data_IF_690181564067
#
_entry.id   IF_690181564067
#
_cell.length_a   1.000
_cell.length_b   1.000
_cell.length_c   1.000
_cell.angle_alpha   90.00
_cell.angle_beta   90.00
_cell.angle_gamma   90.00
#
_symmetry.space_group_name_H-M   'P 1'
#
loop_
_entity.id
_entity.type
_entity.pdbx_description
1 polymer ?
#
# COMPACT_ATOMS: atom_id res chain seq x y z
N UNK A 1 -12.72 16.16 -19.12
CA UNK A 1 -11.50 16.65 -19.00
C UNK A 1 -11.40 17.32 -17.38
N UNK A 2 -10.32 16.34 -16.42
CA UNK A 2 -9.86 16.83 -15.58
C UNK A 2 -9.01 17.80 -15.83
N UNK A 3 -8.85 19.52 -15.25
CA UNK A 3 -8.31 19.90 -14.65
C UNK A 3 -6.83 19.31 -14.67
N UNK A 4 -5.61 19.85 -15.66
CA UNK A 4 -4.55 19.60 -15.53
C UNK A 4 -4.51 20.79 -14.30
N UNK A 5 -4.12 20.05 -13.24
CA UNK A 5 -3.55 21.10 -12.21
C UNK A 5 -2.21 21.51 -12.31
N UNK A 6 -2.16 23.20 -12.32
CA UNK A 6 -0.56 23.65 -12.44
C UNK A 6 0.56 22.69 -11.74
N UNK A 7 1.06 21.89 -12.62
CA UNK A 7 2.19 20.59 -11.65
C UNK A 7 3.59 21.64 -11.10
N UNK A 8 3.47 22.60 -10.60
CA UNK A 8 4.59 24.09 -10.37
C UNK A 8 3.91 23.57 -8.72
N UNK A 9 2.55 22.58 -8.32
CA UNK A 9 2.00 22.32 -6.63
C UNK A 9 3.21 20.91 -6.14
N UNK A 10 3.67 21.64 -5.33
CA UNK A 10 4.83 20.16 -4.74
C UNK A 10 3.81 19.36 -3.72
N UNK A 11 2.92 18.08 -4.00
CA UNK A 11 1.85 18.45 -2.99
C UNK A 11 1.92 16.75 -3.22
N UNK A 12 1.72 15.98 -2.40
CA UNK A 12 1.70 14.21 -2.50
C UNK A 12 0.80 13.62 -2.80
N UNK A 13 0.39 13.66 -3.95
CA UNK A 13 -0.06 13.39 -4.94
C UNK A 13 0.71 12.27 -5.80
N UNK A 14 1.82 12.30 -6.19
CA UNK A 14 2.87 11.51 -6.78
C UNK A 14 3.97 11.28 -6.82
N UNK A 15 4.91 10.56 -6.75
CA UNK A 15 4.94 9.85 -8.12
C UNK A 15 3.53 8.75 -7.91
N UNK A 16 3.19 8.19 -6.69
CA UNK A 16 2.15 6.87 -6.71
C UNK A 16 0.60 7.93 -7.01
N UNK A 17 -0.21 8.19 -8.10
CA UNK A 17 -1.36 8.29 -7.91
C UNK A 17 -2.65 7.93 -6.91
N UNK A 18 -2.96 9.16 -6.47
CA UNK A 18 -4.39 8.67 -5.02
C UNK A 18 -5.28 7.89 -6.15
N UNK A 19 -6.30 6.99 -5.14
CA UNK A 19 -6.79 6.15 -5.93
C UNK A 19 -8.05 6.89 -5.64
N UNK A 20 -9.61 7.11 -7.09
CA UNK A 20 -10.46 7.86 -6.97
C UNK A 20 -11.29 6.63 -6.61
N UNK A 21 -12.08 7.56 -5.57
CA UNK A 21 -13.28 7.04 -4.52
C UNK A 21 -14.38 6.21 -5.46
N UNK A 22 -15.03 5.17 -5.18
CA UNK A 22 -16.22 4.41 -6.12
C UNK A 22 -17.00 5.25 -5.79
N UNK A 23 -17.23 6.46 -4.91
CA UNK A 23 -18.35 7.31 -4.22
C UNK A 23 -18.70 8.60 -5.42
N UNK A 24 -16.73 8.73 -6.30
CA UNK A 24 -16.87 10.03 -7.04
C UNK A 24 -17.60 10.15 -8.29
N UNK A 25 -17.62 8.41 -8.61
CA UNK A 25 -18.29 8.34 -9.92
C UNK A 25 -20.13 7.60 -9.76
N UNK A 26 -20.02 6.94 -8.55
CA UNK A 26 -21.68 6.05 -8.59
C UNK A 26 -22.34 6.61 -7.42
N UNK A 27 -22.02 7.73 -6.55
CA UNK A 27 -22.02 8.38 -5.37
C UNK A 27 -22.20 6.96 -4.47
N UNK A 28 -22.87 7.18 -3.11
CA UNK A 28 -22.86 6.69 -1.74
C UNK A 28 -24.42 5.68 -2.05
N UNK A 29 -24.53 5.17 -3.07
CA UNK A 29 -25.90 4.27 -3.83
C UNK A 29 -26.01 2.36 -3.14
N UNK A 30 -24.53 1.95 -2.82
CA UNK A 30 -24.53 1.12 -2.03
C UNK A 30 -23.51 0.72 -0.75
N UNK A 31 -23.92 -0.13 0.33
CA UNK A 31 -22.95 -0.48 1.49
C UNK A 31 -21.63 -0.43 1.10
N UNK A 32 -21.57 -1.53 -0.21
CA UNK A 32 -20.35 -1.83 -0.84
C UNK A 32 -19.75 -0.57 -1.15
N UNK A 33 -20.08 0.34 -2.01
CA UNK A 33 -19.58 1.37 -2.30
C UNK A 33 -18.89 2.12 -1.17
N UNK A 34 -19.55 2.53 0.17
CA UNK A 34 -19.32 2.62 0.99
C UNK A 34 -18.39 2.49 1.58
N UNK A 35 -17.94 0.95 1.71
CA UNK A 35 -16.59 -0.08 1.85
C UNK A 35 -15.38 0.49 1.61
N UNK A 36 -15.80 0.34 -0.16
CA UNK A 36 -14.58 0.48 -1.00
C UNK A 36 -14.20 1.67 -1.41
N UNK A 37 -15.17 3.00 -0.77
CA UNK A 37 -14.55 4.25 -0.63
C UNK A 37 -13.84 4.75 1.08
N UNK A 38 -14.15 4.06 1.58
CA UNK A 38 -14.03 3.94 2.77
C UNK A 38 -12.21 3.80 2.51
N UNK A 39 -12.03 2.52 2.28
CA UNK A 39 -10.62 1.94 1.66
C UNK A 39 -9.77 2.75 0.96
N UNK A 40 -10.43 3.25 -0.05
CA UNK A 40 -9.60 3.82 -1.22
C UNK A 40 -9.46 5.25 0.02
N UNK A 41 -9.91 6.03 0.90
CA UNK A 41 -9.32 6.77 1.82
C UNK A 41 -8.67 6.79 2.75
N UNK A 42 -8.45 5.75 2.90
CA UNK A 42 -7.25 4.86 4.07
C UNK A 42 -6.22 4.81 3.25
N UNK A 43 -6.25 4.24 1.79
CA UNK A 43 -5.20 3.67 1.34
C UNK A 43 -4.43 5.69 0.66
N UNK A 44 -4.94 6.21 0.08
CA UNK A 44 -4.85 7.81 0.39
C UNK A 44 -3.97 8.11 1.18
N UNK A 45 -4.37 8.31 2.14
CA UNK A 45 -3.22 8.46 3.53
C UNK A 45 -1.87 8.09 3.39
N UNK A 46 -1.72 6.67 2.99
CA UNK A 46 -0.84 5.73 3.02
C UNK A 46 -0.10 6.58 1.87
N UNK A 47 -0.84 6.57 0.25
CA UNK A 47 -0.34 6.65 -0.44
C UNK A 47 0.72 8.11 -0.59
N UNK A 48 -0.39 9.24 0.51
CA UNK A 48 0.35 10.43 0.50
C UNK A 48 1.95 10.39 1.48
N UNK A 49 2.01 9.77 2.05
CA UNK A 49 2.86 9.45 3.10
C UNK A 49 4.30 8.93 2.37
N UNK A 50 3.93 8.35 1.46
CA UNK A 50 4.43 7.72 0.41
C UNK A 50 5.38 8.45 -0.12
N UNK A 51 4.74 8.95 -0.99
CA UNK A 51 4.89 10.33 -1.78
C UNK A 51 5.81 11.38 -0.93
N UNK A 52 5.26 11.64 -0.18
CA UNK A 52 5.78 12.74 0.74
C UNK A 52 7.22 12.30 1.24
N UNK A 53 7.47 11.06 1.66
CA UNK A 53 8.73 10.29 1.85
C UNK A 53 9.74 10.54 0.41
N UNK A 54 8.97 10.03 -0.74
CA UNK A 54 10.13 9.67 -1.76
C UNK A 54 9.86 11.09 -2.26
N UNK A 55 9.57 11.88 -2.26
CA UNK A 55 9.53 13.82 -3.02
C UNK A 55 10.70 13.96 -1.95
N UNK A 56 10.69 14.06 -0.67
CA UNK A 56 11.13 14.79 0.19
C UNK A 56 12.93 14.37 1.05
N UNK A 57 12.96 13.09 0.56
CA UNK A 57 13.92 11.94 1.38
C UNK A 57 15.24 12.80 0.77
N UNK A 58 15.39 13.13 -0.25
CA UNK A 58 16.91 13.63 -0.88
C UNK A 58 16.99 15.13 -0.23
N UNK A 59 16.33 15.82 0.18
CA UNK A 59 15.99 17.00 1.35
C UNK A 59 16.50 17.08 2.51
N UNK A 60 16.31 16.11 3.40
CA UNK A 60 17.19 15.86 4.43
C UNK A 60 18.50 16.29 4.97
N UNK A 61 18.50 17.41 5.65
CA UNK A 61 19.62 17.79 6.12
C UNK A 61 20.15 16.57 7.72
N UNK A 62 20.74 16.42 8.27
CA UNK A 62 21.30 15.95 9.67
C UNK A 62 20.18 16.43 10.82
N UNK A 63 20.03 18.19 10.85
CA UNK A 63 19.09 18.62 11.50
C UNK A 63 17.74 18.30 11.43
N UNK A 64 17.05 18.32 10.18
CA UNK A 64 16.02 18.03 9.93
C UNK A 64 15.75 15.88 10.09
N UNK A 65 16.71 15.55 9.95
CA UNK A 65 16.65 13.45 10.26
C UNK A 65 15.91 13.34 11.18
N UNK A 66 15.97 13.62 12.55
CA UNK A 66 14.90 12.89 13.50
C UNK A 66 13.59 12.95 13.54
N UNK A 67 13.16 14.40 13.08
CA UNK A 67 11.81 14.56 12.81
C UNK A 67 11.41 13.48 11.96
N UNK A 68 12.04 13.70 10.12
CA UNK A 68 11.85 12.58 9.01
C UNK A 68 11.69 11.22 9.48
N UNK A 69 12.86 10.93 9.80
CA UNK A 69 12.84 9.54 10.79
C UNK A 69 11.56 9.37 11.42
N UNK A 70 10.70 10.14 12.33
CA UNK A 70 10.42 9.71 13.21
C UNK A 70 8.72 9.35 12.24
N UNK A 71 8.53 10.62 11.39
CA UNK A 71 7.46 10.61 10.11
C UNK A 71 7.49 9.30 9.55
N UNK A 72 8.09 8.76 8.85
CA UNK A 72 8.84 7.83 8.52
C UNK A 72 8.35 6.55 9.25
N UNK A 73 8.70 6.46 10.47
CA UNK A 73 8.25 5.58 11.39
C UNK A 73 6.92 5.59 11.50
N UNK A 74 5.99 6.39 12.04
CA UNK A 74 4.50 6.53 11.81
C UNK A 74 3.95 6.05 10.37
N UNK A 75 4.74 6.36 9.09
CA UNK A 75 4.37 5.88 8.20
C UNK A 75 4.01 4.02 8.06
N UNK A 76 5.38 3.74 8.87
CA UNK A 76 5.56 2.13 8.62
C UNK A 76 4.62 1.35 9.89
N UNK A 77 4.28 2.24 10.68
CA UNK A 77 3.39 1.63 11.54
C UNK A 77 1.93 1.57 11.12
N UNK A 78 1.66 3.19 10.48
CA UNK A 78 0.16 2.88 9.93
C UNK A 78 0.14 1.84 8.91
N UNK A 79 1.31 1.04 8.11
CA UNK A 79 0.95 0.45 6.94
C UNK A 79 1.01 -0.82 7.37
N UNK A 80 2.00 -1.40 8.63
CA UNK A 80 2.04 -2.60 8.78
C UNK A 80 0.17 -2.70 9.96
N UNK A 81 -0.29 -1.87 10.74
CA UNK A 81 -1.46 -1.38 11.24
C UNK A 81 -2.62 -2.42 10.46
N UNK A 82 -2.42 -1.54 8.93
CA UNK A 82 -3.56 -1.76 8.17
C UNK A 82 -3.85 -3.01 7.95
N UNK A 83 -2.52 -3.77 7.34
CA UNK A 83 -2.27 -4.92 7.03
C UNK A 83 -2.54 -6.09 7.38
N UNK A 84 -2.14 -5.70 9.31
CA UNK A 84 -2.14 -6.96 10.47
C UNK A 84 -4.13 -6.73 10.20
N UNK A 85 -4.56 -5.28 10.53
CA UNK A 85 -5.90 -5.83 10.67
C UNK A 85 -6.81 -6.38 9.56
N UNK A 86 -6.31 -6.16 8.00
CA UNK A 86 -6.80 -6.74 6.95
C UNK A 86 -7.06 -8.80 7.46
N UNK A 87 -6.13 -8.91 7.52
CA UNK A 87 -5.41 -10.45 7.98
C UNK A 87 -6.01 -10.85 8.79
N UNK A 88 -5.60 -10.20 10.25
CA UNK A 88 -6.48 -11.00 11.28
C UNK A 88 -8.18 -11.00 11.42
N UNK A 89 -8.73 -9.67 10.92
CA UNK A 89 -9.91 -9.64 11.09
C UNK A 89 -10.69 -9.76 9.56
N UNK A 90 -10.49 -8.40 9.07
CA UNK A 90 -11.17 -7.93 7.76
C UNK A 90 -11.64 -9.37 6.79
N UNK A 91 -10.52 -9.81 6.17
CA UNK A 91 -10.83 -10.97 5.51
C UNK A 91 -10.99 -12.39 6.13
N UNK A 92 -10.78 -12.40 7.13
CA UNK A 92 -11.46 -14.31 7.79
C UNK A 92 -12.80 -13.60 8.12
N UNK A 93 -13.10 -12.17 8.55
CA UNK A 93 -14.60 -11.85 8.72
C UNK A 93 -15.82 -12.46 7.73
N UNK A 94 -15.30 -11.75 5.93
CA UNK A 94 -16.10 -11.62 4.97
C UNK A 94 -16.37 -13.52 4.52
N UNK A 95 -14.36 -14.11 4.40
CA UNK A 95 -14.61 -15.23 4.12
C UNK A 95 -15.63 -16.33 4.94
N UNK A 96 -15.23 -15.71 6.23
CA UNK A 96 -16.29 -16.71 7.35
C UNK A 96 -17.74 -16.41 7.03
N UNK A 97 -18.46 -15.70 6.72
CA UNK A 97 -19.81 -14.98 6.45
C UNK A 97 -20.19 -15.44 5.63
N UNK A 98 -19.15 -15.76 4.24
CA UNK A 98 -19.74 -16.32 3.11
C UNK A 98 -19.38 -17.96 3.04
N UNK A 99 -18.71 -18.67 3.32
CA UNK A 99 -18.19 -20.04 3.90
C UNK A 99 -17.18 -19.87 2.32
N UNK A 100 -16.61 -19.21 2.07
CA UNK A 100 -15.62 -19.07 0.81
C UNK A 100 -13.98 -18.83 1.19
N UNK A 101 -13.71 -19.60 1.88
CA UNK A 101 -12.11 -20.08 1.99
C UNK A 101 -11.27 -19.73 0.93
N UNK A 102 -10.28 -18.66 1.22
CA UNK A 102 -9.35 -18.24 -0.14
C UNK A 102 -9.96 -16.87 -0.81
N UNK A 103 -11.27 -16.54 -0.52
CA UNK A 103 -11.81 -15.52 -1.43
C UNK A 103 -10.70 -14.30 -1.72
N UNK A 104 -10.23 -13.94 -0.79
CA UNK A 104 -8.94 -12.92 -0.72
C UNK A 104 -7.45 -13.19 -0.52
N UNK A 105 -7.14 -14.91 -0.82
CA UNK A 105 -6.03 -14.92 -0.98
C UNK A 105 -5.09 -14.18 -2.18
N UNK A 106 -5.56 -13.77 -2.93
CA UNK A 106 -5.10 -12.81 -4.37
C UNK A 106 -4.39 -11.39 -3.23
N UNK A 107 -5.54 -10.97 -2.28
CA UNK A 107 -4.72 -9.65 -1.72
C UNK A 107 -4.22 -10.07 -1.01
N UNK A 108 -3.93 -11.05 -0.53
CA UNK A 108 -2.31 -11.72 0.67
C UNK A 108 -1.01 -12.20 -0.04
N UNK A 109 -1.66 -12.13 -1.50
CA UNK A 109 -0.10 -12.21 -2.13
C UNK A 109 0.29 -11.12 -2.57
N UNK A 110 -0.72 -10.77 -3.01
CA UNK A 110 -0.05 -8.72 -3.43
C UNK A 110 0.83 -8.06 -1.96
N UNK A 111 0.36 -8.37 -0.65
CA UNK A 111 0.87 -8.13 0.53
C UNK A 111 2.36 -8.38 0.22
N UNK A 112 2.31 -10.22 0.44
CA UNK A 112 3.54 -10.86 0.52
C UNK A 112 4.58 -10.50 -0.89
N UNK A 113 3.77 -9.81 -2.01
CA UNK A 113 4.62 -9.29 -3.15
C UNK A 113 5.86 -7.97 -2.68
N UNK A 114 5.73 -6.80 -1.89
CA UNK A 114 6.04 -5.75 -1.44
C UNK A 114 6.80 -5.98 0.24
N UNK A 115 6.33 -7.12 0.84
CA UNK A 115 6.87 -7.33 1.96
C UNK A 115 8.16 -7.33 2.25
N UNK A 116 9.08 -8.03 1.73
CA UNK A 116 10.67 -7.74 1.48
C UNK A 116 11.04 -6.01 1.67
N UNK A 117 10.62 -5.63 0.45
CA UNK A 117 11.30 -4.33 0.45
C UNK A 117 10.69 -3.47 1.37
N UNK A 118 9.61 -3.39 2.14
CA UNK A 118 8.98 -2.63 3.34
C UNK A 118 9.73 -3.47 4.61
N UNK A 119 10.00 -4.89 4.44
CA UNK A 119 11.01 -4.75 5.27
C UNK A 119 12.47 -4.28 5.84
N UNK A 120 13.00 -4.56 4.29
CA UNK A 120 13.94 -3.27 4.05
C UNK A 120 14.05 -1.45 4.67
N UNK A 121 12.36 -1.25 3.97
CA UNK A 121 12.79 -0.15 5.01
C UNK A 121 12.29 -0.04 6.27
N UNK A 122 11.53 -1.19 7.26
CA UNK A 122 11.91 -0.64 8.44
C UNK A 122 12.88 -0.84 8.82
N UNK A 123 13.95 -1.63 8.39
CA UNK A 123 15.77 -2.04 8.80
C UNK A 123 16.51 -0.85 8.76
N UNK A 124 16.00 0.01 7.69
CA UNK A 124 16.79 0.91 7.53
C UNK A 124 16.54 2.48 8.29
N UNK A 125 15.01 2.37 8.33
CA UNK A 125 14.93 3.52 9.16
C UNK A 125 14.70 3.37 10.79
N UNK A 126 15.06 1.88 11.27
CA UNK A 126 15.33 2.07 12.62
C UNK A 126 17.02 1.72 12.98
N UNK A 127 17.58 1.54 12.19
CA UNK A 127 19.14 1.77 12.02
C UNK A 127 19.86 3.13 12.01
N UNK A 128 19.47 4.00 11.40
CA UNK A 128 19.50 4.97 11.03
C UNK A 128 20.01 6.26 12.34
N UNK A 129 20.68 6.87 12.10
CA UNK A 129 20.86 8.30 13.01
C UNK A 129 20.73 9.16 12.09
N UNK A 130 21.02 10.47 12.72
CA UNK A 130 20.29 11.67 12.09
C UNK A 130 21.61 12.18 11.38
N UNK A 131 23.14 11.29 11.40
CA UNK A 131 23.92 11.62 10.62
C UNK A 131 24.51 10.05 9.85
N UNK A 132 24.25 9.20 10.02
CA UNK A 132 24.05 8.49 9.23
C UNK A 132 23.30 7.70 8.23
N UNK A 133 21.84 8.88 8.05
CA UNK A 133 20.82 8.93 7.58
C UNK A 133 20.80 9.52 5.63
N UNK A 134 20.74 8.75 4.46
CA UNK A 134 21.15 9.07 3.44
C UNK A 134 19.85 8.74 2.42
N UNK A 135 19.53 10.04 2.06
CA UNK A 135 18.08 10.48 1.25
C UNK A 135 18.15 9.23 -0.46
N UNK A 136 19.07 8.76 -0.42
CA UNK A 136 19.80 8.52 -1.90
C UNK A 136 19.16 6.96 -1.14
N UNK A 137 19.79 6.54 -0.14
CA UNK A 137 19.27 5.01 -0.18
C UNK A 137 18.35 5.03 0.24
N UNK A 138 17.63 5.87 0.89
CA UNK A 138 15.87 5.97 1.29
C UNK A 138 15.58 5.31 0.38
N UNK A 139 15.70 6.57 -0.72
CA UNK A 139 14.84 6.11 -2.27
C UNK A 139 15.01 5.19 -2.56
N UNK A 140 16.00 4.60 -3.32
CA UNK A 140 16.02 3.19 -3.58
C UNK A 140 15.42 1.92 -2.67
N UNK A 141 15.22 2.38 -1.08
CA UNK A 141 14.51 1.43 -0.83
C UNK A 141 12.98 1.37 -1.22
N UNK A 142 12.59 2.63 -1.30
CA UNK A 142 11.32 3.15 -1.58
C UNK A 142 10.57 2.71 -2.73
N UNK A 143 11.82 2.71 -3.36
CA UNK A 143 11.16 2.81 -4.96
C UNK A 143 11.59 0.91 -5.53
N UNK A 144 12.21 -0.15 -4.24
CA UNK A 144 12.29 -1.36 -4.51
C UNK A 144 10.64 -1.97 -4.10
N UNK A 145 9.79 -1.43 -3.59
CA UNK A 145 8.47 -1.57 -3.51
C UNK A 145 7.54 -1.00 -3.42
N UNK A 146 7.13 0.11 -4.14
CA UNK A 146 5.93 1.30 -4.12
C UNK A 146 5.56 1.40 -5.36
N UNK A 147 5.38 0.38 -6.40
CA UNK A 147 5.03 0.25 -7.67
C UNK A 147 3.83 -1.13 -7.14
N UNK A 148 4.33 -1.99 -6.54
CA UNK A 148 3.60 -2.98 -5.84
C UNK A 148 2.64 -2.37 -4.80
N UNK A 149 3.30 -2.32 -3.76
CA UNK A 149 2.18 -1.68 -3.11
C UNK A 149 1.43 -0.64 -3.20
N UNK A 150 1.44 -0.07 -4.81
CA UNK A 150 0.30 0.89 -5.15
C UNK A 150 -0.83 -0.12 -5.55
N UNK A 151 0.00 -1.01 -6.87
CA UNK A 151 -0.77 -1.82 -6.93
C UNK A 151 -2.34 -2.53 -6.26
N UNK A 152 -1.56 -3.03 -5.20
CA UNK A 152 -2.35 -3.73 -4.19
C UNK A 152 -3.42 -2.56 -3.59
N UNK A 153 -2.73 -1.64 -3.32
CA UNK A 153 -3.96 -0.65 -2.77
C UNK A 153 -4.98 -0.36 -3.67
N UNK A 154 -4.63 -0.87 -4.71
CA UNK A 154 -5.25 -0.30 -5.90
C UNK A 154 -6.48 -1.25 -6.17
N UNK A 155 -6.26 -2.81 -6.21
CA UNK A 155 -6.55 -4.09 -6.73
C UNK A 155 -7.65 -3.83 -5.33
N UNK A 156 -7.40 -4.04 -4.02
CA UNK A 156 -8.12 -4.24 -2.66
C UNK A 156 -9.43 -3.78 -2.99
N UNK A 157 -9.43 -2.05 -3.70
CA UNK A 157 -10.79 -1.45 -4.06
C UNK A 157 -11.47 -2.36 -5.08
N UNK A 158 -11.26 -3.02 -5.77
CA UNK A 158 -11.55 -3.56 -7.10
C UNK A 158 -12.56 -4.81 -6.35
N UNK A 159 -11.74 -5.29 -5.42
CA UNK A 159 -11.82 -6.48 -5.38
C UNK A 159 -13.37 -6.35 -3.83
N UNK A 160 -13.12 -5.30 -2.93
CA UNK A 160 -14.28 -4.88 -2.06
C UNK A 160 -15.38 -4.73 -2.49
N UNK A 161 -15.13 -3.83 -4.16
CA UNK A 161 -16.68 -3.64 -5.03
C UNK A 161 -17.20 -4.70 -5.49
N UNK A 162 -16.25 -5.70 -5.51
CA UNK A 162 -16.72 -7.27 -6.40
C UNK A 162 -17.57 -7.82 -5.40
N UNK A 163 -17.50 -7.48 -4.40
CA UNK A 163 -18.28 -8.36 -2.60
C UNK A 163 -20.20 -7.95 -3.13
N UNK A 164 -19.73 -6.82 -3.80
CA UNK A 164 -21.45 -6.80 -4.17
C UNK A 164 -22.57 -7.64 -4.88
N UNK A 165 -21.94 -8.77 -5.19
CA UNK A 165 -22.06 -9.75 -5.59
C UNK A 165 -22.86 -10.80 -5.03
N UNK A 166 -22.31 -10.70 -4.05
CA UNK A 166 -23.17 -11.47 -2.27
C UNK A 166 -23.94 -10.64 -1.98
N UNK A 167 -24.25 -9.49 -2.19
CA UNK A 167 -25.70 -8.53 -1.91
C UNK A 167 -26.71 -9.68 -1.39
N UNK A 168 -27.08 -9.19 0.34
CA UNK A 168 -27.78 -9.94 0.81
C UNK A 168 -28.00 -11.29 1.66
N UNK A 169 -26.66 -11.48 1.29
CA UNK A 169 -25.74 -12.82 1.86
C UNK A 169 -24.35 -11.97 2.47
N UNK A 170 -23.80 -10.85 2.73
CA UNK A 170 -22.96 -10.22 3.41
C UNK A 170 -23.20 -9.03 3.95
N UNK A 171 -23.24 -8.80 4.91
CA UNK A 171 -23.35 -7.66 6.16
C UNK A 171 -21.93 -6.86 6.26
N UNK A 172 -21.81 -6.10 4.78
CA UNK A 172 -20.43 -5.56 4.99
C UNK A 172 -20.32 -4.25 5.63
N UNK A 173 -22.02 -4.00 6.32
CA UNK A 173 -21.80 -2.75 7.39
C UNK A 173 -21.31 -3.65 8.60
N UNK A 174 -21.19 -4.59 9.15
CA UNK A 174 -21.12 -5.12 10.04
C UNK A 174 -19.60 -5.73 9.89
N UNK A 175 -18.97 -6.29 9.13
CA UNK A 175 -18.06 -6.33 8.66
C UNK A 175 -17.07 -5.26 9.13
N UNK A 176 -17.71 -3.83 8.41
CA UNK A 176 -16.56 -2.90 8.07
C UNK A 176 -16.77 -2.33 10.00
N UNK A 177 -17.33 -2.81 10.59
CA UNK A 177 -17.65 -2.01 12.11
C UNK A 177 -16.90 -3.02 13.00
N UNK A 178 -16.61 -4.16 12.61
CA UNK A 178 -15.92 -5.26 13.81
C UNK A 178 -14.23 -4.66 13.27
N UNK A 179 -14.00 -4.55 11.80
CA UNK A 179 -13.09 -4.39 11.67
C UNK A 179 -12.72 -2.83 11.98
N UNK A 180 -13.37 -1.97 12.12
CA UNK A 180 -13.21 -0.69 12.44
C UNK A 180 -12.51 -0.45 13.66
N UNK A 181 -13.06 -1.44 14.82
CA UNK A 181 -13.01 -1.75 16.53
C UNK A 181 -11.57 -2.12 16.48
N UNK A 182 -10.59 -3.28 15.48
CA UNK A 182 -9.61 -4.12 15.73
C UNK A 182 -8.87 -2.60 15.41
N UNK A 183 -9.03 -1.89 14.78
CA UNK A 183 -8.15 -1.05 14.32
C UNK A 183 -7.98 -0.08 14.93
N UNK A 184 -9.06 0.55 15.65
CA UNK A 184 -9.06 1.24 16.91
C UNK A 184 -8.05 0.82 18.01
N UNK A 185 -8.25 -0.51 18.12
CA UNK A 185 -7.66 -1.09 19.26
C UNK A 185 -6.73 -1.47 19.15
N UNK A 186 -5.55 -1.59 17.88
CA UNK A 186 -4.27 -2.10 17.63
C UNK A 186 -3.46 -0.57 17.68
N UNK A 187 -4.13 0.46 16.43
CA UNK A 187 -3.28 2.29 16.12
C UNK A 187 -2.94 3.07 17.53
N UNK A 188 -1.75 2.97 17.17
CA UNK A 188 -1.45 3.84 18.52
C UNK A 188 -1.76 5.40 18.47
N UNK A 189 -2.79 6.07 19.59
CA UNK A 189 -2.74 7.37 19.59
C UNK A 189 -2.21 8.52 19.57
N UNK A 190 -0.85 8.25 19.41
CA UNK A 190 0.17 9.21 18.95
C UNK A 190 1.04 9.31 18.23
N UNK A 191 1.25 8.39 17.12
CA UNK A 191 1.53 7.86 15.57
C UNK A 191 0.48 7.81 14.68
N UNK A 192 0.11 6.80 14.48
CA UNK A 192 -0.99 5.93 13.62
C UNK A 192 -2.12 7.04 13.57
N UNK A 193 -2.60 7.55 14.72
CA UNK A 193 -3.97 8.02 14.55
C UNK A 193 -3.40 9.76 13.80
N UNK A 194 -2.78 10.37 14.47
CA UNK A 194 -2.02 11.51 14.21
C UNK A 194 -1.40 11.89 12.43
N UNK A 195 -0.84 10.63 12.28
CA UNK A 195 -0.42 10.51 10.87
C UNK A 195 -1.71 10.26 9.91
N UNK A 196 -2.53 9.48 10.21
CA UNK A 196 -3.83 9.62 9.58
C UNK A 196 -4.37 10.47 9.22
N UNK A 197 -4.38 11.69 10.58
CA UNK A 197 -5.17 13.07 10.54
C UNK A 197 -4.02 14.27 9.17
N UNK A 198 -2.86 13.91 9.84
CA UNK A 198 -1.89 14.91 8.87
C UNK A 198 -1.99 14.56 7.99
N UNK A 199 -2.61 13.26 7.23
CA UNK A 199 -1.88 12.64 5.73
C UNK A 199 -3.57 12.67 4.95
N UNK A 200 -4.59 12.81 5.55
CA UNK A 200 -6.00 13.23 5.49
C UNK A 200 -6.82 14.75 4.88
N UNK A 201 -6.80 14.42 3.48
CA UNK A 201 -7.37 15.74 2.75
C UNK A 201 -8.77 15.61 3.10
N UNK A 202 -9.08 17.02 3.38
CA UNK A 202 -10.58 16.91 4.03
C UNK A 202 -11.58 17.44 2.70
N UNK A 203 -10.88 17.96 1.46
CA UNK A 203 -10.85 18.47 0.20
C UNK A 203 -11.03 17.67 -0.98
N UNK A 204 -10.45 16.24 -0.74
CA UNK A 204 -10.16 15.40 -1.99
C UNK A 204 -11.84 14.96 -2.43
N UNK A 205 -11.89 14.74 -3.80
CA UNK A 205 -13.18 14.80 -4.97
C UNK A 205 -14.22 15.74 -4.40
N UNK A 206 -13.72 17.22 -4.20
CA UNK A 206 -14.69 18.05 -3.74
C UNK A 206 -15.15 18.32 -2.44
N UNK A 207 -14.80 17.14 -1.46
CA UNK A 207 -15.14 16.78 0.28
C UNK A 207 -16.57 16.51 0.13
N UNK A 208 -16.54 15.25 -0.69
CA UNK A 208 -18.31 14.48 -0.81
C UNK A 208 -17.49 13.64 0.33
N UNK A 209 -16.54 13.52 0.93
CA UNK A 209 -16.32 12.78 2.29
C UNK A 209 -16.26 12.83 3.78
N UNK A 210 -17.73 13.77 3.45
CA UNK A 210 -17.29 14.53 5.39
C UNK A 210 -17.91 13.58 6.47
N UNK A 211 -18.35 12.18 6.04
CA UNK A 211 -18.44 11.24 7.04
C UNK A 211 -17.15 10.54 7.46
N UNK A 212 -16.20 10.39 6.56
CA UNK A 212 -14.73 9.80 6.86
C UNK A 212 -14.20 10.84 7.25
N UNK A 213 -14.30 10.95 8.88
CA UNK A 213 -13.57 12.17 9.49
C UNK A 213 -12.18 11.15 10.58
N UNK A 214 -11.11 10.65 10.69
CA UNK A 214 -9.87 10.53 11.34
C UNK A 214 -9.83 11.24 12.57
N UNK A 215 -9.96 12.71 12.34
CA UNK A 215 -9.93 13.25 13.39
C UNK A 215 -10.90 15.33 13.07
N UNK A 216 -11.51 15.52 13.64
CA UNK A 216 -11.91 16.71 13.66
C UNK A 216 -10.71 17.64 13.93
N UNK A 217 -10.92 18.84 13.73
CA UNK A 217 -9.91 20.32 14.03
C UNK A 217 -9.32 20.24 15.64
N UNK A 218 -10.15 19.77 16.59
CA UNK A 218 -9.66 19.61 17.62
C UNK A 218 -8.52 18.31 17.86
N UNK A 219 -9.27 17.78 17.40
CA UNK A 219 -8.58 16.19 17.64
C UNK A 219 -6.82 16.16 16.57
N UNK A 220 -7.08 16.78 15.13
CA UNK A 220 -6.26 16.88 14.61
C UNK A 220 -4.75 17.59 15.07
N UNK A 221 -5.12 18.89 15.83
CA UNK A 221 -4.23 20.19 16.74
C UNK A 221 -3.94 18.81 17.96
N UNK A 222 -4.95 18.21 18.41
CA UNK A 222 -4.31 17.49 19.83
C UNK A 222 -3.34 16.43 19.86
N UNK A 223 -3.72 15.37 18.49
CA UNK A 223 -2.60 14.56 18.05
C UNK A 223 -1.84 15.42 17.37
N UNK A 224 -1.62 16.09 16.72
CA UNK A 224 -0.19 16.97 16.29
C UNK A 224 0.79 17.27 17.07
N UNK A 225 0.66 17.51 18.42
CA UNK A 225 1.35 17.89 19.91
C UNK A 225 2.32 16.87 19.91
N UNK A 226 1.85 15.22 19.71
CA UNK A 226 3.17 14.22 19.65
C UNK A 226 3.51 14.32 18.75
N UNK A 227 4.80 13.87 18.53
CA UNK A 227 5.68 14.40 17.41
C UNK A 227 5.65 15.34 16.73
N UNK A 228 5.09 16.58 17.19
CA UNK A 228 5.13 17.94 16.25
C UNK A 228 5.72 17.72 15.29
N UNK A 229 7.38 17.70 15.28
CA UNK A 229 8.25 17.79 14.69
C UNK A 229 8.20 17.13 13.23
N UNK A 230 7.83 15.96 13.06
CA UNK A 230 7.37 14.76 12.07
C UNK A 230 6.27 15.29 11.21
N UNK A 231 5.44 16.03 11.63
CA UNK A 231 4.29 16.76 10.83
C UNK A 231 4.14 17.63 9.82
N UNK A 232 5.47 18.56 9.70
CA UNK A 232 5.98 19.25 9.03
C UNK A 232 6.46 18.43 7.62
N UNK A 233 6.52 16.90 7.67
CA UNK A 233 6.88 16.44 6.45
C UNK A 233 5.34 15.78 5.82
N UNK A 234 3.91 15.93 6.62
CA UNK A 234 2.99 15.51 6.07
C UNK A 234 2.29 15.90 5.11
N UNK A 235 1.72 15.32 4.51
CA UNK A 235 0.88 16.07 3.08
C UNK A 235 -0.11 16.89 3.67
N UNK A 236 -0.83 17.26 4.60
CA UNK A 236 -1.72 18.11 4.83
C UNK A 236 -0.97 19.16 6.36
N UNK A 237 -2.20 20.10 6.05
CA UNK A 237 -1.83 21.04 7.12
C UNK A 237 -2.88 20.96 8.62
N UNK A 238 -2.81 21.66 9.53
CA UNK A 238 -4.07 20.91 10.57
C UNK A 238 -5.60 21.16 10.54
N UNK A 239 -6.08 22.21 9.07
CA UNK A 239 -6.99 21.97 8.81
C UNK A 239 -7.82 21.29 8.14
N UNK A 240 -6.63 19.62 7.60
CA UNK A 240 -7.04 18.92 6.40
C UNK A 240 -6.45 19.38 5.41
N UNK A 241 -6.20 20.38 4.84
CA UNK A 241 -5.92 20.43 3.23
C UNK A 241 -4.59 20.77 2.82
N UNK A 242 -4.21 20.47 1.50
CA UNK A 242 -3.17 20.18 1.05
C UNK A 242 -2.23 21.06 1.33
N UNK A 243 -1.33 20.87 1.60
CA UNK A 243 0.09 21.56 1.95
C UNK A 243 1.27 21.18 1.16
N UNK A 244 2.06 22.50 0.44
CA UNK A 244 3.44 22.52 0.10
C UNK A 244 4.15 21.83 1.06
N UNK A 245 5.31 20.47 -0.03
CA UNK A 245 6.13 19.64 0.67
C UNK A 245 7.43 20.59 0.92
N UNK A 246 8.16 20.27 2.31
CA UNK A 246 9.13 20.81 2.42
C UNK A 246 10.49 20.40 1.75
N UNK A 247 11.34 21.28 1.32
CA UNK A 247 12.91 21.04 0.70
C UNK A 247 12.86 20.30 -0.84
N UNK A 248 11.43 20.53 -1.19
CA UNK A 248 11.14 19.76 -2.79
C UNK A 248 11.52 21.13 -3.15
N UNK A 249 11.91 21.40 -4.71
CA UNK A 249 12.63 22.48 -5.60
C UNK A 249 12.26 21.57 -7.20
N UNK A 250 11.61 22.55 -7.65
CA UNK A 250 10.68 22.56 -8.98
C UNK A 250 11.73 21.53 -10.15
N UNK A 251 13.35 22.30 -9.81
CA UNK A 251 14.08 21.97 -10.71
C UNK A 251 14.71 20.72 -11.10
N UNK A 252 15.10 20.48 -9.63
CA UNK A 252 15.76 18.90 -9.25
C UNK A 252 14.53 17.85 -9.62
N UNK A 253 13.31 17.71 -9.82
CA UNK A 253 12.07 16.96 -10.00
C UNK A 253 11.89 17.00 -11.53
N UNK A 254 12.84 17.71 -12.49
CA UNK A 254 12.77 17.61 -14.05
C UNK A 254 13.35 16.25 -14.22
N UNK A 255 14.91 16.77 -13.29
CA UNK A 255 16.33 15.37 -13.36
C UNK A 255 15.88 14.12 -13.25
N UNK A 256 14.55 14.01 -12.02
CA UNK A 256 14.23 12.62 -11.64
C UNK A 256 13.46 12.38 -12.67
N UNK A 257 12.51 13.16 -13.03
CA UNK A 257 11.35 12.73 -14.59
C UNK A 257 11.94 12.35 -15.89
N UNK A 258 13.42 13.15 -16.32
CA UNK A 258 13.88 12.86 -17.53
C UNK A 258 14.88 11.76 -16.92
N UNK A 259 15.36 11.01 -16.09
CA UNK A 259 15.67 9.89 -15.56
C UNK A 259 14.62 8.54 -15.79
N UNK A 260 13.68 9.29 -14.97
CA UNK A 260 12.98 8.03 -14.97
C UNK A 260 12.27 7.28 -16.71
N UNK A 261 12.04 8.66 -17.36
CA UNK A 261 11.27 9.11 -18.41
C UNK A 261 12.11 8.42 -19.71
N UNK A 262 13.99 8.15 -19.30
CA UNK A 262 14.58 7.65 -19.67
C UNK A 262 14.59 5.90 -19.75
N UNK A 263 14.50 5.81 -18.57
CA UNK A 263 14.61 4.24 -17.79
C UNK A 263 13.68 3.52 -18.45
N UNK A 264 12.12 4.40 -18.22
CA UNK A 264 11.30 3.60 -19.12
C UNK A 264 11.03 3.39 -20.61
N UNK A 265 12.05 4.32 -21.46
CA UNK A 265 11.82 4.28 -22.55
C UNK A 265 13.64 3.30 -23.42
N UNK A 266 14.47 3.10 -22.31
CA UNK A 266 15.26 1.71 -22.67
C UNK A 266 14.53 0.01 -22.36
N UNK A 267 13.15 0.53 -21.17
CA UNK A 267 12.84 -0.55 -21.09
C UNK A 267 11.91 -1.07 -22.08
N UNK A 268 11.40 -0.15 -23.19
CA UNK A 268 10.70 -0.51 -24.28
C UNK A 268 11.33 -0.43 -25.45
N UNK A 269 12.73 -0.41 -25.73
CA UNK A 269 13.48 -0.85 -26.36
C UNK A 269 14.10 -1.99 -26.55
N UNK A 270 13.65 -2.88 -25.86
CA UNK A 270 14.01 -4.29 -25.37
C UNK A 270 13.04 -5.35 -26.59
N UNK A 271 13.52 -5.97 -27.84
CA UNK A 271 12.70 -6.65 -28.82
C UNK A 271 12.21 -7.77 -27.40
N UNK A 272 10.89 -8.16 -27.74
CA UNK A 272 9.93 -9.39 -27.76
C UNK A 272 10.82 -10.31 -28.10
N UNK A 273 11.65 -11.12 -27.37
CA UNK A 273 12.00 -12.22 -28.05
C UNK A 273 10.78 -13.50 -27.84
N UNK A 274 9.84 -13.50 -29.31
CA UNK A 274 9.15 -13.92 -28.91
C UNK A 274 9.13 -15.71 -28.83
N UNK A 275 8.35 -16.20 -27.81
CA UNK A 275 7.99 -17.51 -27.54
C UNK A 275 7.15 -17.72 -28.27
N UNK A 276 6.64 -18.16 -29.65
CA UNK A 276 6.11 -18.45 -30.80
C UNK A 276 6.19 -19.75 -31.12
N UNK A 277 5.83 -21.34 -30.86
CA UNK A 277 6.19 -21.97 -31.67
C UNK A 277 6.71 -23.21 -30.76
N UNK A 278 5.98 -24.29 -30.09
CA UNK A 278 6.29 -25.51 -29.10
C UNK A 278 4.64 -25.96 -29.98
N UNK A 279 4.63 -26.79 -31.52
CA UNK A 279 3.86 -27.34 -31.56
C UNK A 279 3.58 -28.84 -31.17
N UNK A 280 2.62 -29.03 -30.39
CA UNK A 280 2.57 -30.48 -29.93
C UNK A 280 2.28 -31.53 -31.22
N UNK A 281 3.70 -32.29 -31.10
CA UNK A 281 3.61 -33.47 -32.00
C UNK A 281 3.03 -34.57 -31.72
N UNK A 282 1.81 -34.73 -31.26
CA UNK A 282 1.49 -36.94 -31.11
C UNK A 282 2.01 -37.61 -31.81
N UNK A 283 2.76 -38.51 -30.97
CA UNK A 283 3.31 -39.83 -31.02
C UNK A 283 2.74 -40.71 -29.88
N UNK A 284 1.60 -41.72 -30.57
CA UNK A 284 1.24 -42.90 -29.79
C UNK A 284 2.02 -44.10 -30.12
N UNK A 285 2.19 -44.96 -29.01
CA UNK A 285 2.19 -46.35 -29.07
C UNK A 285 3.40 -46.73 -29.36
N UNK A 286 4.23 -47.83 -28.47
CA UNK A 286 4.22 -48.89 -28.46
C UNK A 286 5.04 -49.42 -27.04
N UNK A 287 4.78 -49.54 -25.91
CA UNK A 287 4.26 -51.10 -25.45
C UNK A 287 5.43 -52.20 -25.06
N UNK A 288 5.51 -52.32 -23.84
CA UNK A 288 5.61 -54.12 -22.98
C UNK A 288 7.15 -54.04 -22.71
N UNK A 289 6.96 -54.77 -21.65
CA UNK A 289 8.23 -55.45 -20.99
C UNK A 289 9.58 -54.95 -20.61
N UNK A 290 10.12 -54.92 -18.72
CA UNK A 290 9.36 -56.50 -18.28
C UNK A 290 9.31 -56.10 -16.57
N UNK A 291 8.00 -56.40 -16.01
CA UNK A 291 8.21 -56.69 -14.38
C UNK A 291 8.66 -58.12 -14.26
N UNK A 292 9.01 -59.07 -13.73
CA UNK A 292 9.31 -60.07 -13.01
C UNK A 292 10.48 -60.34 -12.70
N UNK A 293 10.42 -61.40 -11.83
CA UNK A 293 11.92 -62.12 -10.94
C UNK A 293 12.81 -61.21 -10.42
N UNK A 294 13.33 -61.21 -9.15
CA UNK A 294 13.39 -62.46 -7.88
C UNK A 294 12.60 -62.09 -6.64
N UNK A 295 11.98 -62.79 -6.03
CA UNK A 295 12.00 -62.77 -4.65
C UNK A 295 12.42 -64.35 -4.10
N UNK A 296 13.14 -63.76 -3.04
CA UNK A 296 13.20 -64.67 -2.18
C UNK A 296 14.89 -65.27 -1.82
N UNK A 297 15.40 -64.83 -0.52
CA UNK A 297 15.72 -66.37 0.63
C UNK A 297 16.63 -65.15 2.00
N UNK A 298 15.41 -65.20 3.16
CA UNK A 298 16.10 -65.48 4.02
C UNK A 298 17.63 -65.05 4.86
N UNK A 299 17.35 -64.97 5.94
CA UNK A 299 17.95 -65.58 7.34
C UNK A 299 19.42 -64.57 7.77
N UNK A 300 19.50 -63.91 8.59
CA UNK A 300 20.14 -64.09 10.20
C UNK A 300 21.37 -64.38 10.14
N UNK A 301 22.21 -63.63 11.16
CA UNK A 301 22.67 -63.56 12.66
C UNK A 301 23.47 -62.83 12.81
N UNK A 302 23.43 -62.18 13.78
CA UNK A 302 24.06 -61.72 15.44
C UNK A 302 25.19 -60.99 14.56
N UNK A 303 25.31 -59.81 15.87
CA UNK A 303 26.70 -58.76 16.60
C UNK A 303 25.75 -58.02 17.33
#
# INVERSE_FOLDING_TARGET
MTPMHDRTYQWADYPFPLISTPASEAGYTSPFIKSASKMALVHNAILRGLNAMYLQCLYITPSTAPAFLTFCSCWSEMIHNHHLCEETAYFPLIETALHLPGLAEGNVEEHDAFMPGLRAFDAYITSCTPTTFSGERLYEILDSFAALMQVHLTDEILWIQELSRFEGKLDIVEIDKVHAAEVKKRASKTRVKPYLCTNHDVGYEGGIHKWFRPGGWVERYLYSVWNWGAWRFSACNLAGHPRKLLGVRPERLREMRDVEADWRAEGEGRPETGMTGMTLETETETVKEAADSTTTSRRSLIG
#
